data_IF_521165171654
#
_entry.id   IF_521165171654
#
_cell.length_a   1.000
_cell.length_b   1.000
_cell.length_c   1.000
_cell.angle_alpha   90.00
_cell.angle_beta   90.00
_cell.angle_gamma   90.00
#
_symmetry.space_group_name_H-M   'P 1'
#
loop_
_entity.id
_entity.type
_entity.pdbx_description
1 polymer ?
#
# COMPACT_ATOMS: atom_id res chain seq x y z
N UNK A 1 6.96 24.27 5.58
CA UNK A 1 6.29 24.80 4.27
C UNK A 1 5.58 23.95 3.97
N UNK A 2 4.27 23.54 3.58
CA UNK A 2 3.98 22.13 3.35
C UNK A 2 3.81 22.43 1.59
N UNK A 3 4.30 21.53 1.07
CA UNK A 3 4.21 21.27 -0.64
C UNK A 3 2.99 20.95 -0.82
N UNK A 4 2.68 22.15 -1.19
CA UNK A 4 0.96 22.04 -1.48
C UNK A 4 1.48 21.95 -3.38
N UNK A 5 1.80 21.04 -3.96
CA UNK A 5 1.76 20.56 -4.96
C UNK A 5 -0.41 20.27 -5.36
N UNK A 6 -0.70 21.39 -5.59
CA UNK A 6 -1.82 21.62 -6.43
C UNK A 6 -1.40 21.72 -8.13
N UNK A 7 -1.00 20.09 -8.19
CA UNK A 7 -1.29 19.23 -9.46
C UNK A 7 -2.62 19.42 -10.13
N UNK A 8 -2.48 20.94 -10.62
CA UNK A 8 -3.93 20.57 -11.40
C UNK A 8 -4.13 19.67 -12.43
N UNK A 9 -4.04 18.37 -12.42
CA UNK A 9 -4.63 16.80 -12.97
C UNK A 9 -5.78 17.41 -13.96
N UNK A 10 -5.12 17.60 -15.33
CA UNK A 10 -6.20 18.23 -16.16
C UNK A 10 -7.18 17.13 -17.09
N UNK A 11 -7.07 15.91 -16.35
CA UNK A 11 -8.01 15.06 -17.03
C UNK A 11 -8.29 13.94 -15.53
N UNK A 12 -9.61 13.41 -15.50
CA UNK A 12 -9.88 12.35 -14.79
C UNK A 12 -9.48 10.99 -14.70
N UNK A 13 -8.64 10.68 -15.73
CA UNK A 13 -7.70 9.68 -15.83
C UNK A 13 -6.01 10.05 -15.55
N UNK A 14 -5.96 11.25 -15.16
CA UNK A 14 -4.46 11.73 -14.98
C UNK A 14 -4.81 11.83 -13.43
N UNK A 15 -5.83 12.02 -13.00
CA UNK A 15 -6.41 12.07 -11.79
C UNK A 15 -6.37 10.38 -11.34
N UNK A 16 -6.53 9.29 -12.08
CA UNK A 16 -6.56 8.42 -11.55
C UNK A 16 -5.35 7.85 -11.67
N UNK A 17 -4.35 8.15 -12.54
CA UNK A 17 -3.01 7.55 -12.46
C UNK A 17 -2.17 7.97 -11.47
N UNK A 18 -1.99 9.39 -11.19
CA UNK A 18 -1.68 10.18 -9.82
C UNK A 18 -1.70 9.30 -8.62
N UNK A 19 -3.11 8.92 -8.46
CA UNK A 19 -3.36 8.38 -7.71
C UNK A 19 -3.24 6.68 -7.25
N UNK A 20 -3.30 6.08 -8.15
CA UNK A 20 -2.38 4.83 -8.31
C UNK A 20 -1.02 5.00 -7.97
N UNK A 21 -0.09 5.97 -8.57
CA UNK A 21 1.00 5.96 -8.49
C UNK A 21 1.49 6.08 -6.79
N UNK A 22 0.47 7.58 -6.25
CA UNK A 22 1.11 7.81 -4.87
C UNK A 22 0.82 6.37 -3.74
N UNK A 23 -0.56 6.04 -4.15
CA UNK A 23 -0.49 5.04 -3.03
C UNK A 23 0.40 3.78 -3.28
N UNK A 24 1.09 3.32 -4.64
CA UNK A 24 2.04 2.47 -5.13
C UNK A 24 3.24 2.67 -3.91
N UNK A 25 3.67 3.85 -3.96
CA UNK A 25 4.64 4.48 -3.47
C UNK A 25 3.78 4.59 -1.61
N UNK A 26 2.92 4.54 -0.87
CA UNK A 26 2.94 4.82 0.05
C UNK A 26 2.57 2.68 0.55
N UNK A 27 2.79 2.06 -0.42
CA UNK A 27 2.50 0.55 -0.12
C UNK A 27 3.65 -0.05 0.05
N UNK A 28 4.92 0.54 -0.94
CA UNK A 28 6.48 0.48 -0.68
C UNK A 28 6.92 0.54 0.28
N UNK A 29 6.44 2.21 0.76
CA UNK A 29 7.06 2.42 2.30
C UNK A 29 6.33 1.80 3.70
N UNK A 30 5.25 1.15 3.90
CA UNK A 30 4.52 0.27 4.08
C UNK A 30 5.03 -0.98 4.45
N UNK A 31 5.25 -2.05 3.22
CA UNK A 31 5.90 -2.81 3.16
C UNK A 31 7.63 -2.94 3.75
N UNK A 32 8.00 -1.86 3.50
CA UNK A 32 9.69 -1.69 3.97
C UNK A 32 9.45 -1.78 5.22
N UNK A 33 9.12 -0.78 6.20
CA UNK A 33 8.12 -0.67 7.81
C UNK A 33 8.04 -2.51 8.12
N UNK A 34 7.22 -2.88 7.12
CA UNK A 34 6.95 -4.35 7.70
C UNK A 34 8.03 -5.13 7.65
N UNK A 35 9.07 -5.17 6.85
CA UNK A 35 9.74 -6.15 6.69
C UNK A 35 11.55 -5.55 7.83
N UNK A 36 11.66 -4.38 8.20
CA UNK A 36 12.47 -3.89 9.28
C UNK A 36 11.66 -4.44 10.37
N UNK A 37 10.33 -4.21 10.70
CA UNK A 37 9.90 -4.74 12.04
C UNK A 37 9.69 -6.31 12.33
N UNK A 38 9.82 -6.80 10.73
CA UNK A 38 9.83 -8.17 10.80
C UNK A 38 11.12 -8.83 11.35
N UNK A 39 12.53 -8.33 10.36
CA UNK A 39 13.58 -8.55 10.78
C UNK A 39 14.22 -8.09 12.57
N UNK A 40 13.37 -7.24 13.01
CA UNK A 40 13.76 -7.15 14.78
C UNK A 40 12.99 -7.92 15.51
N UNK A 41 11.78 -8.84 14.78
CA UNK A 41 11.52 -9.96 15.59
C UNK A 41 12.28 -11.47 15.16
N UNK A 42 13.26 -11.27 16.27
CA UNK A 42 13.67 -12.75 16.03
C UNK A 42 12.96 -14.18 15.59
N UNK A 43 11.97 -13.77 16.42
CA UNK A 43 10.65 -15.34 16.08
C UNK A 43 10.01 -15.54 14.92
N UNK A 44 10.09 -14.85 14.34
CA UNK A 44 9.31 -14.60 13.14
C UNK A 44 10.46 -14.76 11.80
N UNK A 45 11.60 -14.57 12.31
CA UNK A 45 12.60 -15.62 11.02
C UNK A 45 11.99 -16.92 11.20
N UNK A 46 11.54 -16.82 9.56
CA UNK A 46 11.56 -18.31 8.90
C UNK A 46 9.76 -18.49 8.28
N UNK A 47 9.15 -17.73 9.54
CA UNK A 47 7.23 -18.04 9.38
C UNK A 47 7.22 -16.87 7.48
N UNK A 48 6.91 -17.35 6.47
CA UNK A 48 6.51 -16.49 5.42
C UNK A 48 5.18 -15.70 5.84
N UNK A 49 4.99 -14.37 6.02
CA UNK A 49 4.06 -13.53 6.53
C UNK A 49 2.53 -14.23 5.73
N UNK A 50 1.67 -14.59 6.83
CA UNK A 50 0.55 -14.83 6.15
C UNK A 50 -0.17 -13.68 5.56
N UNK A 51 -0.11 -13.64 4.32
CA UNK A 51 -1.07 -13.16 3.73
C UNK A 51 -2.33 -13.02 4.50
N UNK A 52 -3.01 -11.82 5.06
CA UNK A 52 -4.87 -12.66 5.72
C UNK A 52 -5.30 -12.83 4.46
N UNK A 53 -5.69 -13.61 3.67
CA UNK A 53 -7.18 -14.30 2.81
C UNK A 53 -8.28 -13.81 3.35
N UNK A 54 -8.20 -12.44 3.07
CA UNK A 54 -9.85 -11.64 3.09
C UNK A 54 -10.60 -12.71 1.99
N UNK A 55 -11.32 -13.80 2.24
CA UNK A 55 -12.63 -14.44 1.48
C UNK A 55 -13.65 -13.46 1.77
N UNK A 56 -13.92 -12.45 0.89
CA UNK A 56 -15.32 -11.69 1.27
C UNK A 56 -16.21 -13.17 0.41
N UNK A 57 -17.11 -13.74 1.48
CA UNK A 57 -18.51 -14.37 1.04
C UNK A 57 -19.07 -13.97 -0.23
N UNK A 58 -19.41 -15.23 -1.54
CA UNK A 58 -20.22 -14.53 -2.95
C UNK A 58 -21.47 -13.84 -2.40
N UNK A 59 -21.91 -12.99 -2.45
CA UNK A 59 -22.48 -11.97 -2.57
C UNK A 59 -23.71 -12.77 -3.26
N UNK A 60 -24.61 -13.24 -2.72
CA UNK A 60 -25.87 -13.84 -4.03
C UNK A 60 -26.96 -12.85 -3.94
N UNK A 61 -26.76 -12.89 -5.57
CA UNK A 61 -27.79 -11.68 -6.46
C UNK A 61 -29.13 -11.89 -5.65
#
# INVERSE_FOLDING_TARGET
MSDNDDIEVESDADKRAHHNALERKRRDHIKDSFHSLRDSVPSLQGEKGRKMKLTFPPVFL
#
